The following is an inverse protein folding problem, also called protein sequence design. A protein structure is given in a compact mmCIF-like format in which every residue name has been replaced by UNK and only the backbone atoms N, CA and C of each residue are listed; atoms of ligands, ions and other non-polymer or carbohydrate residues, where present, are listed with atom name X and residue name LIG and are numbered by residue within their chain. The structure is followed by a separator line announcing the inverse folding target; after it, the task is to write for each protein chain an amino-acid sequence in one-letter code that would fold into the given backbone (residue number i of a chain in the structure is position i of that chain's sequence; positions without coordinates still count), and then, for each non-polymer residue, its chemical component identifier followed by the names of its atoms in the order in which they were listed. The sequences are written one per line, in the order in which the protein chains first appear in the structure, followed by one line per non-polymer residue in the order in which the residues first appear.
data_IF_354376398041
#
_entry.id   IF_354376398041
#
_cell.length_a   1.000
_cell.length_b   1.000
_cell.length_c   1.000
_cell.angle_alpha   90.00
_cell.angle_beta   90.00
_cell.angle_gamma   90.00
#
_symmetry.space_group_name_H-M   'P 1'
#
loop_
_entity.id
_entity.type
_entity.pdbx_description
1 polymer ?
#
# COMPACT_ATOMS: atom_id res chain seq x y z
N UNK A 1 26.72 -0.52 -36.03
CA UNK A 1 24.86 -0.34 -35.94
C UNK A 1 24.70 -0.70 -34.54
N UNK A 2 24.47 0.35 -33.79
CA UNK A 2 24.04 0.91 -32.40
C UNK A 2 22.72 -0.20 -31.82
N UNK A 3 23.06 -0.71 -30.82
CA UNK A 3 21.98 -0.58 -29.50
C UNK A 3 22.29 -0.04 -28.71
N UNK A 4 22.45 0.77 -28.02
CA UNK A 4 22.58 1.23 -26.13
C UNK A 4 21.51 0.95 -25.85
N UNK A 5 21.60 -0.54 -24.92
CA UNK A 5 20.36 -0.82 -24.05
C UNK A 5 20.73 0.52 -22.68
N UNK A 6 19.41 1.10 -22.20
CA UNK A 6 19.81 1.52 -21.36
C UNK A 6 20.33 1.26 -20.28
N UNK A 7 20.23 1.76 -19.24
CA UNK A 7 20.43 1.30 -17.64
C UNK A 7 19.48 1.14 -16.76
N UNK A 8 18.72 0.20 -16.52
CA UNK A 8 17.66 0.55 -14.97
C UNK A 8 17.95 -0.25 -13.86
N UNK A 9 19.64 0.02 -13.11
CA UNK A 9 19.78 -0.52 -11.89
C UNK A 9 18.98 -0.28 -11.22
N UNK A 10 17.41 -0.11 -10.95
CA UNK A 10 17.12 0.22 -9.59
C UNK A 10 16.40 -0.54 -9.30
N UNK A 11 16.84 -1.76 -7.68
CA UNK A 11 16.32 -2.12 -6.78
C UNK A 11 15.46 -3.05 -7.04
N UNK A 12 15.22 -3.82 -8.31
CA UNK A 12 14.41 -5.24 -8.68
C UNK A 12 14.38 -6.25 -7.09
N UNK A 13 14.37 -6.04 -6.17
CA UNK A 13 13.41 -6.88 -4.98
C UNK A 13 12.59 -7.72 -5.60
N UNK A 14 12.74 -8.93 -7.07
CA UNK A 14 12.29 -9.45 -7.92
C UNK A 14 11.78 -10.86 -6.49
N UNK A 15 10.58 -10.50 -6.23
CA UNK A 15 9.63 -11.95 -5.64
C UNK A 15 9.33 -12.39 -6.78
N UNK A 16 10.21 -13.69 -7.25
CA UNK A 16 10.02 -14.65 -7.89
C UNK A 16 8.98 -15.21 -8.35
N UNK A 17 7.89 -14.61 -8.87
CA UNK A 17 7.19 -15.72 -10.44
C UNK A 17 6.59 -16.64 -9.84
N UNK A 18 5.66 -17.05 -9.25
CA UNK A 18 4.77 -18.13 -8.99
C UNK A 18 3.89 -17.98 -8.04
N UNK A 19 3.04 -17.17 -8.68
CA UNK A 19 1.26 -17.06 -8.65
C UNK A 19 0.68 -16.35 -9.58
N UNK A 20 -0.22 -16.74 -10.31
CA UNK A 20 -1.05 -16.33 -11.20
C UNK A 20 -1.67 -14.75 -11.66
N UNK A 21 -1.29 -13.40 -12.30
CA UNK A 21 -1.48 -12.32 -12.08
C UNK A 21 -2.45 -11.62 -10.95
N UNK A 22 -1.81 -11.76 -9.54
CA UNK A 22 -2.61 -10.55 -8.38
C UNK A 22 -1.40 -10.09 -7.78
N UNK A 23 -1.65 -8.64 -7.28
CA UNK A 23 -1.12 -8.18 -6.82
C UNK A 23 0.17 -8.31 -5.61
N UNK A 24 1.18 -8.03 -6.05
CA UNK A 24 2.77 -8.04 -5.20
C UNK A 24 2.26 -6.70 -4.01
N UNK A 25 1.50 -7.10 -3.06
CA UNK A 25 1.21 -6.25 -1.88
C UNK A 25 2.45 -5.39 -1.43
N UNK A 26 2.90 -4.19 -2.04
CA UNK A 26 3.77 -3.03 -1.31
C UNK A 26 3.18 -2.21 -0.28
N UNK A 27 4.40 -1.46 0.20
CA UNK A 27 4.06 -0.44 1.21
C UNK A 27 3.31 0.63 0.73
N UNK A 28 2.48 1.25 0.58
CA UNK A 28 1.39 2.21 0.13
C UNK A 28 0.62 2.20 -0.21
N UNK A 29 -0.10 0.50 -0.70
CA UNK A 29 -0.74 -0.06 -1.17
C UNK A 29 -2.04 0.43 -0.60
N UNK A 30 -3.12 1.00 -1.33
CA UNK A 30 -4.62 1.21 -0.30
C UNK A 30 -5.29 0.16 -0.70
N UNK A 31 -5.85 -0.41 0.60
CA UNK A 31 -6.59 -1.21 0.84
C UNK A 31 -7.80 -1.05 1.83
N UNK A 32 -9.23 -1.71 1.56
CA UNK A 32 -10.35 -1.51 2.18
C UNK A 32 -11.09 -2.90 2.90
N UNK A 33 -11.75 -2.43 4.09
CA UNK A 33 -12.15 -3.06 4.65
C UNK A 33 -13.54 -3.67 4.39
N UNK A 34 -13.64 -4.97 3.92
CA UNK A 34 -14.73 -5.44 3.03
C UNK A 34 -15.84 -6.52 4.57
N UNK A 35 -15.03 -6.95 5.70
CA UNK A 35 -15.65 -7.42 6.61
C UNK A 35 -15.10 -6.86 8.11
N UNK A 36 -16.01 -6.99 8.73
CA UNK A 36 -15.99 -7.16 10.52
C UNK A 36 -16.39 -5.87 10.80
N UNK A 37 -15.70 -5.22 11.82
CA UNK A 37 -16.36 -3.77 12.50
C UNK A 37 -16.13 -2.54 11.93
N UNK A 38 -15.14 -2.46 11.12
CA UNK A 38 -14.26 -1.84 10.27
C UNK A 38 -15.06 -2.04 9.09
N UNK A 39 -15.96 -2.24 8.38
CA UNK A 39 -15.79 -2.77 6.93
C UNK A 39 -16.68 -0.82 6.71
N UNK A 40 -15.98 -0.99 5.14
CA UNK A 40 -16.30 0.21 4.18
C UNK A 40 -14.76 1.29 5.10
N UNK A 41 -14.38 1.28 5.97
CA UNK A 41 -13.04 2.03 6.16
C UNK A 41 -11.69 1.74 5.09
N UNK A 42 -11.13 2.81 4.64
CA UNK A 42 -9.93 2.52 3.89
C UNK A 42 -8.29 2.14 4.68
N UNK A 43 -7.56 2.17 4.45
CA UNK A 43 -6.44 1.99 5.15
C UNK A 43 -4.92 1.90 3.79
N UNK A 44 -4.23 1.95 4.49
CA UNK A 44 -2.65 1.94 3.76
C UNK A 44 -1.88 0.77 4.10
N UNK A 45 -1.57 0.10 3.44
CA UNK A 45 -0.47 -1.27 3.74
C UNK A 45 1.29 -0.26 4.05
N UNK A 46 1.41 -0.49 5.24
CA UNK A 46 2.24 -0.62 6.01
C UNK A 46 3.97 -1.45 6.23
N UNK A 47 3.21 -2.38 6.27
CA UNK A 47 4.24 -3.54 6.27
C UNK A 47 3.06 -5.06 5.88
N UNK A 48 3.82 -6.55 5.63
CA UNK A 48 3.67 -7.57 4.97
C UNK A 48 4.72 -8.65 5.76
N UNK A 49 3.80 -8.98 6.97
CA UNK A 49 4.26 -9.76 7.77
C UNK A 49 4.44 -11.21 7.41
N UNK A 50 3.53 -11.99 6.42
CA UNK A 50 3.40 -12.66 5.95
C UNK A 50 2.53 -12.82 4.57
N UNK A 51 2.18 -14.04 3.53
CA UNK A 51 1.46 -14.24 2.46
C UNK A 51 0.04 -14.04 2.63
N UNK A 52 -0.62 -14.40 3.94
CA UNK A 52 -1.61 -13.59 4.03
C UNK A 52 -2.04 -12.90 5.31
N UNK A 53 -0.54 -12.24 5.57
CA UNK A 53 -1.16 -11.36 7.06
C UNK A 53 -0.30 -10.45 6.72
N UNK A 54 -1.24 -9.27 6.99
CA UNK A 54 -0.50 -7.42 6.32
C UNK A 54 -0.39 -6.60 7.58
N UNK A 55 0.28 -5.71 7.47
CA UNK A 55 0.05 -4.67 8.38
C UNK A 55 -0.55 -3.00 7.93
N UNK A 56 -1.82 -2.83 8.51
CA UNK A 56 -2.01 -1.43 8.10
C UNK A 56 -2.60 -0.69 9.16
N UNK A 57 -2.38 1.11 8.68
CA UNK A 57 -2.49 1.46 9.27
C UNK A 57 -3.57 2.79 8.59
N UNK A 58 -4.34 3.93 8.93
CA UNK A 58 -4.93 5.11 8.75
C UNK A 58 -4.52 6.01 9.15
N UNK A 59 -3.37 6.23 9.92
CA UNK A 59 -2.89 7.61 10.47
C UNK A 59 -3.85 8.44 12.00
N UNK A 60 -4.66 8.14 11.85
CA UNK A 60 -6.00 8.00 13.31
C UNK A 60 -6.32 7.53 13.92
N UNK A 61 -6.99 6.69 13.58
CA UNK A 61 -7.23 5.67 14.56
C UNK A 61 -6.12 4.32 14.72
N UNK A 62 -5.40 3.89 14.16
CA UNK A 62 -4.30 2.71 13.94
C UNK A 62 -2.97 3.78 13.39
N UNK A 63 -2.43 3.74 14.34
CA UNK A 63 -1.10 4.45 13.58
C UNK A 63 0.07 3.76 13.41
N UNK A 64 1.19 3.69 12.83
CA UNK A 64 2.22 2.75 12.27
C UNK A 64 2.76 2.21 13.73
N UNK A 65 2.77 2.87 14.62
CA UNK A 65 3.83 2.72 15.82
C UNK A 65 2.59 0.79 16.32
N UNK A 66 1.42 1.47 16.10
CA UNK A 66 0.40 0.12 16.52
C UNK A 66 -0.82 -0.32 15.51
N UNK A 67 -0.53 -1.02 14.62
CA UNK A 67 -1.13 -1.01 13.23
C UNK A 67 -1.90 -2.19 13.46
N UNK A 68 -2.81 -2.15 12.47
CA UNK A 68 -3.72 -3.01 12.48
C UNK A 68 -3.50 -4.57 11.99
N UNK A 69 -2.95 -5.49 12.38
CA UNK A 69 -3.04 -6.69 11.62
C UNK A 69 -4.18 -7.48 11.19
N UNK A 70 -4.15 -7.40 9.64
CA UNK A 70 -4.89 -7.91 8.98
C UNK A 70 -5.23 -9.11 8.02
N UNK A 71 -5.94 -10.07 7.72
CA UNK A 71 -6.01 -11.29 6.79
C UNK A 71 -6.11 -10.74 5.48
N UNK A 72 -5.35 -10.70 4.57
CA UNK A 72 -5.64 -9.93 2.89
C UNK A 72 -7.26 -10.85 2.83
N UNK A 73 -7.48 -12.12 2.89
CA UNK A 73 -8.77 -12.50 2.52
C UNK A 73 -10.36 -11.52 3.43
N UNK A 74 -9.84 -10.51 4.02
CA UNK A 74 -10.77 -9.96 4.80
C UNK A 74 -10.38 -8.13 4.26
N UNK A 75 -9.81 -7.98 3.47
CA UNK A 75 -9.31 -6.79 2.79
C UNK A 75 -10.18 -6.78 1.35
N UNK A 76 -10.35 -5.75 0.31
CA UNK A 76 -10.47 -5.48 -1.01
C UNK A 76 -9.04 -4.64 -1.04
N UNK A 77 -7.83 -5.15 -2.13
CA UNK A 77 -7.05 -4.59 -2.82
C UNK A 77 -7.12 -3.42 -4.10
N UNK A 78 -7.19 -2.05 -3.61
CA UNK A 78 -7.18 -0.80 -4.71
C UNK A 78 -6.06 -1.04 -5.28
N UNK A 79 -5.85 -0.86 -7.14
CA UNK A 79 -5.26 -0.93 -8.14
C UNK A 79 -3.90 0.37 -7.77
N UNK A 80 -4.49 1.23 -6.43
CA UNK A 80 -3.65 2.17 -6.06
C UNK A 80 -2.75 2.50 -4.89
N UNK A 81 -2.08 3.37 -5.38
CA UNK A 81 -0.50 3.21 -4.30
C UNK A 81 -0.38 4.45 -4.01
N UNK A 82 -0.03 5.00 -2.87
CA UNK A 82 0.39 6.06 -2.05
C UNK A 82 1.75 6.32 -2.33
N UNK A 83 2.11 6.81 -3.64
CA UNK A 83 3.40 6.98 -4.44
C UNK A 83 4.39 7.88 -3.57
N UNK A 84 3.90 8.95 -2.38
CA UNK A 84 5.07 9.07 -1.77
C UNK A 84 4.95 8.58 -0.47
N UNK A 85 4.37 7.50 -0.05
CA UNK A 85 4.62 6.59 0.73
C UNK A 85 5.19 5.63 0.32
N UNK A 86 5.19 5.35 -0.73
CA UNK A 86 5.96 4.09 -1.50
C UNK A 86 7.69 4.39 -1.46
N UNK A 87 7.42 5.61 -1.97
CA UNK A 87 8.78 6.30 -2.44
C UNK A 87 9.48 6.43 -0.99
N UNK A 88 9.26 6.81 0.02
CA UNK A 88 9.36 6.86 1.77
C UNK A 88 9.63 5.52 1.86
N UNK A 89 9.21 4.80 1.69
CA UNK A 89 8.75 3.05 2.17
C UNK A 89 11.00 2.47 1.52
N UNK A 90 10.82 2.96 0.38
CA UNK A 90 11.53 2.50 -0.40
C UNK A 90 13.27 3.61 -0.53
N UNK A 91 12.81 4.66 0.25
CA UNK A 91 14.52 4.88 0.74
C UNK A 91 14.80 5.09 1.80
N UNK A 92 13.61 3.77 2.53
CA UNK A 92 14.20 3.22 4.23
C UNK A 92 13.64 4.99 5.24
N UNK A 93 12.66 5.85 4.80
CA UNK A 93 12.65 7.09 5.54
C UNK A 93 11.42 6.44 6.31
N UNK A 94 11.77 6.74 7.64
CA UNK A 94 10.41 6.88 8.42
C UNK A 94 9.05 7.53 8.18
N UNK A 95 8.13 6.26 7.95
CA UNK A 95 6.63 7.30 7.37
C UNK A 95 6.07 7.56 9.16
N UNK A 96 5.58 8.60 8.93
CA UNK A 96 4.83 8.87 10.28
C UNK A 96 3.35 9.24 9.97
N UNK A 97 2.74 8.80 11.12
CA UNK A 97 1.39 9.17 11.09
C UNK A 97 0.60 10.32 10.42
N UNK A 98 1.40 11.35 10.44
CA UNK A 98 0.33 12.58 9.34
C UNK A 98 1.06 12.18 7.93
N UNK A 99 2.33 11.31 7.57
CA UNK A 99 2.02 11.04 5.65
C UNK A 99 0.92 10.17 5.79
N UNK A 100 0.80 9.43 6.02
CA UNK A 100 -0.15 8.28 6.10
C UNK A 100 -1.83 9.11 6.24
N UNK A 101 -2.01 9.83 6.85
CA UNK A 101 -3.12 10.42 7.29
C UNK A 101 -3.44 11.51 5.85
N UNK A 102 -2.48 12.21 5.54
CA UNK A 102 -2.54 13.20 4.42
C UNK A 102 -2.72 12.42 2.72
N UNK A 103 -2.13 11.48 3.25
CA UNK A 103 -1.75 10.59 1.11
C UNK A 103 -3.23 9.55 1.31
N UNK A 104 -3.50 8.90 2.66
CA UNK A 104 -5.36 8.51 3.04
C UNK A 104 -6.46 9.24 2.38
N UNK A 105 -5.82 10.45 2.56
CA UNK A 105 -7.20 11.68 2.23
C UNK A 105 -7.38 11.77 0.90
N UNK A 106 -6.28 12.35 0.44
CA UNK A 106 -6.08 13.22 -1.04
C UNK A 106 -6.44 11.53 -1.76
N UNK A 107 -6.29 10.03 -1.57
CA UNK A 107 -6.40 9.15 -2.21
C UNK A 107 -8.11 8.84 -2.65
N UNK A 108 -8.62 8.76 -1.19
CA UNK A 108 -9.99 8.10 -0.79
C UNK A 108 -10.28 9.64 -1.60
N UNK A 109 -10.58 11.06 -1.52
CA UNK A 109 -10.92 12.14 -1.98
C UNK A 109 -10.88 11.92 -3.24
N UNK A 110 -9.89 11.78 -4.11
CA UNK A 110 -9.70 11.67 -5.50
C UNK A 110 -10.40 10.32 -6.13
N UNK A 111 -10.88 9.26 -5.00
CA UNK A 111 -11.62 8.19 -5.36
C UNK A 111 -12.98 9.17 -4.99
N UNK A 112 -13.60 9.84 -4.33
CA UNK A 112 -14.98 9.86 -4.21
C UNK A 112 -15.55 11.39 -5.92
N UNK A 113 -14.27 11.99 -6.03
CA UNK A 113 -14.25 12.94 -6.93
C UNK A 113 -14.77 12.61 -8.41
N UNK A 114 -14.84 11.13 -8.75
CA UNK A 114 -15.24 11.23 -10.07
C UNK A 114 -16.78 10.69 -10.41
N UNK A 115 -17.86 11.10 -8.98
CA UNK A 115 -19.00 11.52 -9.27
C UNK A 115 -19.17 12.83 -9.58
N UNK A 116 -19.31 12.80 -11.12
CA UNK A 116 -20.09 14.13 -11.48
C UNK A 116 -20.32 13.81 -12.78
#
# INVERSE_FOLDING_TARGET
MSQSVPDDNSGNIVFSRKYGDRDALQVGHLVSSTKGRDRGRYYLVIGCESLSRVCVADGEGRKVENPKYKNIKHLHIHEVIAGELSSKAEKGKRITNADIREELKSLVKNFNECSF
#
